data_IF_034310050613
#
_entry.id   IF_034310050613
#
_cell.length_a   1.000
_cell.length_b   1.000
_cell.length_c   1.000
_cell.angle_alpha   90.00
_cell.angle_beta   90.00
_cell.angle_gamma   90.00
#
_symmetry.space_group_name_H-M   'P 1'
#
loop_
_entity.id
_entity.type
_entity.pdbx_description
1 polymer ?
#
# COMPACT_ATOMS: atom_id res chain seq x y z
N UNK A 1 36.14 -42.12 -5.04
CA UNK A 1 35.53 -43.22 -3.83
C UNK A 1 34.42 -41.82 -3.55
N UNK A 2 33.00 -42.39 -3.98
CA UNK A 2 31.50 -41.37 -3.98
C UNK A 2 30.86 -42.05 -2.76
N UNK A 3 30.39 -41.17 -1.87
CA UNK A 3 29.80 -41.90 -1.03
C UNK A 3 28.58 -40.94 -0.83
N UNK A 4 27.05 -41.80 -0.83
CA UNK A 4 25.86 -41.32 -1.09
C UNK A 4 25.65 -40.93 0.31
N UNK A 5 25.10 -39.81 0.52
CA UNK A 5 24.60 -39.78 1.74
C UNK A 5 22.97 -40.49 1.75
N UNK A 6 22.42 -40.69 2.57
CA UNK A 6 21.27 -41.41 2.77
C UNK A 6 20.09 -40.27 2.98
N UNK A 7 18.89 -40.38 1.90
CA UNK A 7 18.13 -40.28 2.24
C UNK A 7 17.10 -39.75 3.28
N UNK A 8 16.79 -38.52 3.75
CA UNK A 8 16.33 -38.00 4.65
C UNK A 8 14.40 -38.71 4.20
N UNK A 9 14.44 -39.41 4.76
CA UNK A 9 12.56 -40.39 4.41
C UNK A 9 11.81 -39.32 5.63
N UNK A 10 10.94 -38.46 4.47
CA UNK A 10 9.60 -37.78 4.97
C UNK A 10 9.13 -38.28 5.67
N UNK A 11 8.10 -37.92 7.10
CA UNK A 11 7.24 -38.41 7.89
C UNK A 11 5.98 -39.25 7.20
N UNK A 12 6.10 -40.04 7.12
CA UNK A 12 4.91 -41.08 6.18
C UNK A 12 2.71 -39.95 6.97
N UNK A 13 2.40 -39.62 6.00
CA UNK A 13 0.89 -39.23 6.18
C UNK A 13 0.33 -40.25 6.67
N UNK A 14 0.24 -39.90 7.99
CA UNK A 14 -0.81 -40.68 9.11
C UNK A 14 -2.02 -40.14 8.77
N UNK A 15 -2.60 -41.30 8.15
CA UNK A 15 -4.47 -40.54 8.16
C UNK A 15 -4.84 -40.66 9.10
N UNK A 16 -6.27 -39.55 8.82
CA UNK A 16 -7.09 -39.04 10.28
C UNK A 16 -6.92 -40.31 10.83
N UNK A 17 -7.47 -40.41 12.36
CA UNK A 17 -7.71 -41.30 13.07
C UNK A 17 -9.62 -41.67 12.41
N UNK A 18 -9.80 -43.34 12.13
CA UNK A 18 -11.37 -42.79 11.70
C UNK A 18 -12.19 -43.35 12.92
N UNK A 19 -12.34 -42.02 13.94
CA UNK A 19 -13.36 -42.30 15.43
C UNK A 19 -14.47 -42.76 14.65
N UNK A 20 -15.08 -43.64 15.55
CA UNK A 20 -16.55 -43.94 15.04
C UNK A 20 -17.73 -43.54 14.99
N UNK A 21 -17.20 -42.08 15.42
CA UNK A 21 -17.98 -40.33 14.97
C UNK A 21 -17.60 -39.68 14.03
N UNK A 22 -18.54 -39.37 13.16
CA UNK A 22 -18.31 -38.37 11.76
C UNK A 22 -18.20 -37.28 12.13
N UNK A 23 -18.65 -36.48 13.22
CA UNK A 23 -18.79 -35.57 13.69
C UNK A 23 -17.01 -34.96 14.21
N UNK A 24 -16.38 -36.12 14.87
CA UNK A 24 -14.93 -35.83 15.27
C UNK A 24 -13.97 -35.80 14.05
N UNK A 25 -14.26 -37.14 12.49
CA UNK A 25 -13.80 -37.26 12.12
C UNK A 25 -13.66 -35.78 11.02
N UNK A 26 -14.49 -35.30 11.10
CA UNK A 26 -14.88 -33.75 10.26
C UNK A 26 -13.73 -32.84 11.02
N UNK A 27 -13.57 -32.65 12.08
CA UNK A 27 -13.38 -31.58 13.09
C UNK A 27 -11.62 -32.44 12.58
N UNK A 28 -11.23 -33.14 13.04
CA UNK A 28 -9.92 -33.36 12.83
C UNK A 28 -9.40 -33.30 11.17
N UNK A 29 -10.02 -33.39 10.25
CA UNK A 29 -9.96 -33.04 8.65
C UNK A 29 -10.08 -31.04 8.64
N UNK A 30 -10.80 -30.56 9.21
CA UNK A 30 -10.68 -29.40 9.15
C UNK A 30 -9.88 -28.61 9.77
N UNK A 31 -9.42 -29.62 11.20
CA UNK A 31 -8.21 -29.18 11.74
C UNK A 31 -6.63 -29.15 11.23
N UNK A 32 -6.62 -30.11 10.43
CA UNK A 32 -5.26 -30.47 9.57
C UNK A 32 -5.19 -29.65 8.34
N UNK A 33 -6.40 -29.57 7.96
CA UNK A 33 -6.35 -28.67 6.81
C UNK A 33 -6.02 -27.15 7.42
N UNK A 34 -6.40 -26.70 8.44
CA UNK A 34 -6.11 -25.35 9.10
C UNK A 34 -4.49 -24.92 9.17
N UNK A 35 -4.15 -26.14 10.34
CA UNK A 35 -2.92 -26.04 10.31
C UNK A 35 -1.88 -26.04 9.04
N UNK A 36 -2.64 -27.21 8.20
CA UNK A 36 -2.06 -27.09 6.84
C UNK A 36 -1.44 -25.30 6.17
N UNK A 37 -2.63 -25.08 5.85
CA UNK A 37 -3.23 -23.55 5.51
C UNK A 37 -2.16 -22.60 6.22
N UNK A 38 -2.40 -22.74 7.57
CA UNK A 38 -1.24 -21.65 8.87
C UNK A 38 0.23 -21.72 8.21
N UNK A 39 0.51 -22.56 8.35
CA UNK A 39 1.89 -23.28 8.01
C UNK A 39 2.53 -22.63 6.63
N UNK A 40 1.91 -22.77 5.79
CA UNK A 40 2.07 -22.13 3.98
C UNK A 40 1.99 -20.64 4.42
N UNK A 41 1.19 -20.08 5.11
CA UNK A 41 0.63 -18.65 5.49
C UNK A 41 2.12 -17.81 6.09
N UNK A 42 2.40 -18.70 7.19
CA UNK A 42 3.82 -18.22 8.51
C UNK A 42 5.07 -18.37 7.48
N UNK A 43 4.93 -19.40 6.62
CA UNK A 43 6.02 -19.55 5.74
C UNK A 43 5.95 -18.61 4.59
N UNK A 44 5.15 -18.22 4.19
CA UNK A 44 4.63 -17.20 2.91
C UNK A 44 4.86 -15.62 3.64
N UNK A 45 4.55 -15.19 4.84
CA UNK A 45 5.11 -14.29 5.33
C UNK A 45 6.27 -14.37 5.59
N UNK A 46 6.50 -15.21 6.19
CA UNK A 46 8.67 -15.30 6.41
C UNK A 46 9.29 -14.94 4.96
N UNK A 47 8.74 -15.74 4.24
CA UNK A 47 9.71 -15.42 2.66
C UNK A 47 9.30 -14.17 1.80
N UNK A 48 8.11 -13.73 2.22
CA UNK A 48 7.98 -12.44 2.02
C UNK A 48 8.73 -11.26 2.69
N UNK A 49 8.73 -11.35 3.93
CA UNK A 49 9.45 -10.55 4.90
C UNK A 49 11.01 -10.48 4.28
N UNK A 50 11.39 -11.79 4.14
CA UNK A 50 13.29 -12.00 3.82
C UNK A 50 13.47 -11.63 2.34
N UNK A 51 12.61 -11.60 1.38
CA UNK A 51 12.41 -10.65 0.35
C UNK A 51 12.29 -9.31 0.18
N UNK A 52 11.27 -8.43 1.13
CA UNK A 52 11.44 -7.14 1.60
C UNK A 52 12.56 -6.56 1.87
N UNK A 53 13.15 -7.39 2.96
CA UNK A 53 14.06 -7.00 3.48
C UNK A 53 15.42 -7.13 2.38
N UNK A 54 15.49 -7.75 1.49
CA UNK A 54 16.63 -7.49 0.96
C UNK A 54 16.15 -6.61 -0.02
N UNK A 55 15.10 -6.37 -0.36
CA UNK A 55 14.80 -4.97 -1.52
C UNK A 55 15.19 -4.01 -0.71
N UNK A 56 14.83 -3.24 1.11
CA UNK A 56 15.29 -2.68 1.44
C UNK A 56 16.86 -2.29 1.93
N UNK A 57 17.54 -3.05 2.07
CA UNK A 57 18.79 -3.38 2.07
C UNK A 57 19.69 -3.37 0.56
N UNK A 58 19.33 -3.99 -0.30
CA UNK A 58 19.92 -4.07 -2.17
C UNK A 58 19.55 -2.83 -2.82
N UNK A 59 18.04 -2.58 -3.08
CA UNK A 59 17.10 -1.74 -3.56
C UNK A 59 16.59 -0.53 -3.54
N UNK A 60 16.67 -0.37 -1.63
CA UNK A 60 15.49 0.68 -1.67
C UNK A 60 16.89 2.10 -2.18
N UNK A 61 18.20 1.93 -1.47
CA UNK A 61 18.95 2.78 -1.54
C UNK A 61 18.87 3.57 -3.07
N UNK A 62 19.20 2.44 -3.80
CA UNK A 62 19.42 2.90 -5.14
C UNK A 62 18.04 3.85 -5.59
N UNK A 63 16.79 2.94 -5.01
CA UNK A 63 15.85 3.94 -5.60
C UNK A 63 15.83 4.85 -5.30
N UNK A 64 16.38 5.24 -4.09
CA UNK A 64 16.14 7.17 -3.20
C UNK A 64 17.16 7.60 -4.07
N UNK A 65 18.62 7.06 -4.29
CA UNK A 65 19.24 7.79 -5.20
C UNK A 65 19.17 8.15 -6.12
N UNK A 66 18.49 7.20 -6.91
CA UNK A 66 17.48 7.51 -8.53
C UNK A 66 16.68 8.84 -8.26
N UNK A 67 15.81 9.00 -7.99
CA UNK A 67 15.09 9.70 -6.75
C UNK A 67 16.00 11.42 -6.71
N UNK A 68 16.85 11.35 -6.04
CA UNK A 68 17.87 12.48 -5.76
C UNK A 68 18.22 12.73 -6.80
N UNK A 69 18.71 12.27 -7.67
CA UNK A 69 19.47 12.37 -8.92
C UNK A 69 18.77 13.15 -10.24
N UNK A 70 17.25 12.45 -10.42
CA UNK A 70 16.22 12.85 -10.91
C UNK A 70 16.15 14.32 -10.50
N UNK A 71 15.81 14.45 -9.02
CA UNK A 71 15.28 15.70 -8.51
C UNK A 71 16.50 17.26 -8.60
N UNK A 72 17.28 16.47 -8.53
CA UNK A 72 18.56 17.37 -9.10
C UNK A 72 18.85 17.92 -10.00
N UNK A 73 18.29 16.83 -11.29
CA UNK A 73 18.17 17.14 -12.65
C UNK A 73 16.97 18.25 -13.23
N UNK A 74 15.93 17.53 -12.80
CA UNK A 74 14.80 18.57 -12.84
C UNK A 74 14.55 19.89 -12.20
N UNK A 75 15.84 20.52 -10.84
CA UNK A 75 16.11 21.98 -10.72
C UNK A 75 16.77 22.41 -11.45
N UNK A 76 17.42 21.95 -12.34
CA UNK A 76 18.95 22.14 -13.06
C UNK A 76 18.13 22.81 -14.36
N UNK A 77 17.11 21.78 -14.78
CA UNK A 77 16.22 21.96 -15.70
C UNK A 77 15.64 23.01 -15.82
N UNK A 78 14.53 23.20 -14.21
CA UNK A 78 14.15 24.32 -14.14
C UNK A 78 14.55 25.71 -14.41
N UNK A 79 15.98 25.92 -13.56
CA UNK A 79 16.77 27.40 -13.98
C UNK A 79 16.77 27.38 -15.17
N UNK A 80 17.01 26.66 -16.23
CA UNK A 80 16.71 26.64 -17.74
C UNK A 80 15.72 27.51 -18.18
N UNK A 81 14.26 27.81 -17.49
CA UNK A 81 13.05 27.95 -18.37
C UNK A 81 12.55 29.33 -18.08
N UNK A 82 13.50 30.45 -17.08
CA UNK A 82 13.58 31.43 -17.54
C UNK A 82 14.39 32.43 -18.62
N UNK A 83 15.17 31.66 -19.60
CA UNK A 83 15.92 31.70 -20.63
C UNK A 83 15.05 32.12 -21.72
N UNK A 84 15.55 33.46 -22.24
CA UNK A 84 14.02 33.99 -23.49
C UNK A 84 15.27 33.42 -24.97
N UNK A 85 16.21 32.17 -24.85
CA UNK A 85 17.23 32.33 -26.00
C UNK A 85 16.73 30.90 -26.62
N UNK A 86 15.99 30.29 -25.93
CA UNK A 86 15.23 28.99 -26.96
C UNK A 86 14.03 29.50 -27.73
N UNK A 87 14.33 28.58 -28.77
CA UNK A 87 12.85 28.50 -29.70
C UNK A 87 11.55 27.81 -29.31
N UNK A 88 10.63 27.80 -29.45
CA UNK A 88 8.68 27.46 -28.93
C UNK A 88 9.13 25.85 -28.93
N UNK A 89 9.42 25.33 -29.82
CA UNK A 89 9.31 23.87 -29.77
C UNK A 89 10.93 23.47 -28.85
N UNK A 90 11.64 24.33 -28.35
CA UNK A 90 12.54 23.70 -27.38
C UNK A 90 12.23 23.66 -26.18
N UNK A 91 11.31 24.95 -25.74
CA UNK A 91 11.04 25.21 -24.25
C UNK A 91 9.62 24.55 -24.06
N UNK A 92 8.92 24.20 -25.09
CA UNK A 92 7.84 22.49 -24.95
C UNK A 92 8.38 21.53 -24.86
N UNK A 93 9.55 20.87 -25.23
CA UNK A 93 10.03 20.00 -25.18
C UNK A 93 10.50 19.87 -23.58
N UNK A 94 11.22 20.93 -23.52
CA UNK A 94 11.78 21.19 -21.94
C UNK A 94 10.74 21.21 -20.85
N UNK A 95 9.72 21.70 -21.10
CA UNK A 95 8.71 21.33 -19.93
C UNK A 95 8.03 19.81 -19.74
N UNK A 96 8.00 19.80 -21.16
CA UNK A 96 7.41 18.03 -21.32
C UNK A 96 8.62 17.06 -20.18
N UNK A 97 9.72 17.26 -20.84
CA UNK A 97 10.63 16.60 -19.88
C UNK A 97 10.65 16.86 -18.62
N UNK A 98 10.53 18.19 -17.82
CA UNK A 98 10.22 18.56 -16.93
C UNK A 98 9.29 17.48 -16.07
N UNK A 99 8.17 18.20 -16.64
CA UNK A 99 6.89 17.19 -16.17
C UNK A 99 6.97 15.85 -16.16
N UNK A 100 7.26 15.06 -17.41
CA UNK A 100 7.80 13.62 -16.79
C UNK A 100 8.49 13.31 -15.97
N UNK A 101 9.56 14.05 -15.06
CA UNK A 101 10.35 14.00 -14.37
C UNK A 101 9.89 13.90 -13.33
N UNK A 102 8.88 14.82 -12.72
CA UNK A 102 8.19 15.44 -11.55
C UNK A 102 7.16 14.36 -11.45
N UNK A 103 6.32 14.03 -12.70
CA UNK A 103 5.51 12.66 -12.28
C UNK A 103 5.85 11.55 -12.05
N UNK A 104 6.93 10.88 -12.52
CA UNK A 104 7.92 10.08 -12.12
C UNK A 104 8.40 10.31 -10.70
N UNK A 105 8.79 11.40 -10.20
CA UNK A 105 9.28 11.71 -8.90
C UNK A 105 7.61 11.42 -7.91
N UNK A 106 6.58 12.24 -8.30
CA UNK A 106 5.59 12.08 -7.18
C UNK A 106 4.41 10.27 -7.27
N UNK A 107 4.70 9.79 -8.30
CA UNK A 107 4.60 8.48 -8.33
C UNK A 107 5.68 7.32 -7.72
N UNK A 108 7.29 7.37 -7.37
CA UNK A 108 7.47 6.91 -6.92
C UNK A 108 7.21 7.05 -5.32
N UNK A 109 7.50 5.90 -4.36
CA UNK A 109 7.04 5.74 -2.96
C UNK A 109 8.56 6.25 -2.27
N UNK A 110 9.63 6.21 -3.15
CA UNK A 110 11.19 6.07 -2.13
C UNK A 110 11.31 7.48 -2.53
N UNK A 111 10.28 8.76 -3.30
CA UNK A 111 10.97 9.97 -3.26
C UNK A 111 11.40 10.83 -1.98
N UNK A 112 10.72 10.51 -1.19
CA UNK A 112 11.20 10.61 0.31
C UNK A 112 10.57 11.87 0.59
N UNK A 113 11.00 12.96 1.77
CA UNK A 113 10.52 14.01 2.18
C UNK A 113 11.04 15.49 1.14
N UNK A 114 10.83 14.96 -0.54
CA UNK A 114 11.66 16.42 -1.14
C UNK A 114 10.30 16.77 -1.64
N UNK A 115 10.80 18.24 -1.85
CA UNK A 115 9.38 19.20 -1.85
C UNK A 115 9.40 19.75 -3.19
N UNK A 116 8.29 19.60 -4.30
CA UNK A 116 8.63 19.72 -5.15
C UNK A 116 7.35 20.89 -5.44
N UNK A 117 6.47 22.00 -4.47
CA UNK A 117 5.97 22.77 -4.45
C UNK A 117 6.97 23.87 -5.36
N UNK A 118 8.15 23.80 -4.51
CA UNK A 118 9.27 25.24 -5.18
C UNK A 118 9.48 25.05 -6.61
N UNK A 119 9.75 23.57 -7.10
CA UNK A 119 9.96 23.40 -8.36
C UNK A 119 8.43 24.09 -9.40
N UNK A 120 7.26 23.54 -8.96
CA UNK A 120 6.09 23.85 -9.77
C UNK A 120 6.19 25.28 -9.91
N UNK A 121 5.98 26.09 -8.37
CA UNK A 121 6.38 27.86 -8.60
C UNK A 121 7.61 28.23 -9.65
N UNK A 122 8.28 27.87 -9.56
CA UNK A 122 9.27 28.31 -10.14
C UNK A 122 9.14 28.45 -11.77
N UNK A 123 8.75 26.87 -12.59
CA UNK A 123 8.22 26.85 -13.75
C UNK A 123 6.91 27.96 -13.96
N UNK A 124 6.29 27.54 -13.11
CA UNK A 124 4.93 28.26 -13.51
C UNK A 124 5.08 30.56 -13.67
N UNK A 125 6.53 30.81 -12.81
CA UNK A 125 6.86 31.63 -13.17
C UNK A 125 7.35 32.07 -14.37
N UNK A 126 8.52 30.89 -14.40
CA UNK A 126 9.30 30.89 -15.45
C UNK A 126 8.67 31.43 -16.82
N UNK A 127 7.34 30.42 -16.72
CA UNK A 127 6.58 30.47 -17.71
C UNK A 127 5.86 31.46 -18.37
N UNK A 128 5.40 32.31 -17.35
CA UNK A 128 4.69 33.54 -17.77
C UNK A 128 5.59 34.57 -18.28
N UNK A 129 6.42 34.69 -17.59
CA UNK A 129 8.00 35.81 -18.21
C UNK A 129 8.07 35.66 -19.60
N UNK A 130 7.39 34.30 -20.84
CA UNK A 130 7.52 34.44 -22.02
C UNK A 130 6.31 34.25 -22.70
N UNK A 131 4.94 34.34 -21.90
CA UNK A 131 3.53 34.67 -22.57
C UNK A 131 3.27 36.14 -22.74
N UNK A 132 2.71 36.21 -24.29
CA UNK A 132 2.51 37.50 -24.69
C UNK A 132 1.07 38.18 -24.07
N UNK A 133 0.48 39.26 -24.18
CA UNK A 133 -0.85 39.72 -23.63
C UNK A 133 -1.89 38.63 -24.35
N UNK A 134 -1.78 38.52 -25.03
CA UNK A 134 -2.99 37.67 -25.59
C UNK A 134 -3.11 35.92 -24.55
N UNK A 135 -2.18 35.07 -24.65
CA UNK A 135 -2.06 34.13 -23.82
C UNK A 135 -1.89 34.49 -22.18
N UNK A 136 -1.59 35.86 -21.87
CA UNK A 136 -1.67 36.01 -20.50
C UNK A 136 -3.17 36.69 -19.77
N UNK A 137 -4.11 37.28 -21.03
CA UNK A 137 -5.28 37.15 -20.75
C UNK A 137 -6.32 36.31 -20.58
N UNK A 138 -5.92 35.34 -21.36
CA UNK A 138 -6.30 33.50 -21.89
C UNK A 138 -6.40 32.91 -20.65
N UNK A 139 -5.23 33.20 -19.75
CA UNK A 139 -4.69 32.67 -18.52
C UNK A 139 -5.56 33.09 -17.40
N UNK A 140 -5.88 34.72 -17.29
CA UNK A 140 -6.46 35.06 -16.60
C UNK A 140 -7.92 35.11 -16.28
N UNK A 141 -8.22 34.67 -17.87
CA UNK A 141 -9.59 34.32 -17.65
C UNK A 141 -10.05 32.86 -16.83
N UNK A 142 -9.24 32.04 -18.06
CA UNK A 142 -9.16 30.56 -16.79
C UNK A 142 -8.93 30.57 -15.33
N UNK A 143 -7.88 31.38 -15.08
CA UNK A 143 -8.15 31.62 -13.26
C UNK A 143 -8.97 32.34 -13.12
N UNK A 144 -9.94 33.14 -13.85
CA UNK A 144 -11.02 33.84 -12.94
C UNK A 144 -12.40 32.59 -12.57
N UNK A 145 -11.92 31.98 -13.82
CA UNK A 145 -13.43 30.84 -14.18
C UNK A 145 -12.80 29.44 -12.70
N UNK A 146 -11.68 29.56 -12.81
CA UNK A 146 -11.16 28.39 -10.80
C UNK A 146 -11.41 29.28 -9.74
N UNK A 147 -11.26 30.82 -9.55
CA UNK A 147 -11.55 31.20 -8.21
C UNK A 147 -13.24 31.80 -8.38
N UNK A 148 -14.08 31.70 -9.43
CA UNK A 148 -14.90 31.85 -9.44
C UNK A 148 -15.98 31.02 -8.52
N UNK A 149 -15.21 29.25 -9.31
CA UNK A 149 -15.68 27.84 -9.27
C UNK A 149 -15.67 27.48 -7.25
N UNK A 150 -14.08 27.81 -7.09
CA UNK A 150 -13.97 27.69 -5.85
C UNK A 150 -14.03 28.59 -4.39
N UNK A 151 -13.42 30.16 -4.97
CA UNK A 151 -13.35 30.55 -3.94
C UNK A 151 -15.56 31.67 -3.79
N UNK A 152 -15.63 31.52 -4.92
CA UNK A 152 -17.48 32.43 -5.72
C UNK A 152 -17.23 33.92 -5.33
N UNK A 153 -15.78 34.33 -5.94
CA UNK A 153 -15.50 35.70 -5.88
C UNK A 153 -13.86 35.28 -6.34
N UNK A 154 -13.92 36.72 -7.92
CA UNK A 154 -12.86 36.85 -8.13
C UNK A 154 -12.28 38.54 -7.46
N UNK A 155 -10.96 38.78 -7.73
CA UNK A 155 -10.45 40.17 -7.79
C UNK A 155 -10.93 41.05 -9.11
N UNK A 156 -11.55 41.96 -9.31
CA UNK A 156 -12.13 43.26 -10.11
C UNK A 156 -11.11 43.67 -11.09
N UNK A 157 -9.45 43.73 -10.57
CA UNK A 157 -8.89 43.94 -11.34
C UNK A 157 -7.84 43.01 -11.78
N UNK A 158 -8.46 42.93 -13.57
CA UNK A 158 -7.47 42.26 -14.09
C UNK A 158 -5.72 42.57 -14.15
N UNK A 159 -5.02 43.67 -13.50
CA UNK A 159 -3.76 43.63 -12.99
C UNK A 159 -3.59 43.01 -11.67
N UNK A 160 -4.31 42.45 -10.71
CA UNK A 160 -3.86 41.48 -9.57
C UNK A 160 -3.90 40.59 -10.21
N UNK A 161 -4.89 40.15 -11.39
CA UNK A 161 -5.10 38.56 -11.49
C UNK A 161 -3.92 38.19 -12.68
N UNK A 162 -3.44 39.03 -13.34
CA UNK A 162 -2.49 39.14 -14.05
C UNK A 162 -0.68 39.37 -13.11
N UNK A 163 -1.11 39.53 -12.29
CA UNK A 163 0.42 39.21 -11.15
C UNK A 163 0.07 38.06 -10.37
N UNK A 164 -1.13 37.31 -10.38
CA UNK A 164 -1.29 36.35 -9.64
C UNK A 164 -1.02 35.02 -10.52
N UNK A 165 -1.50 35.10 -11.41
CA UNK A 165 -0.96 34.20 -12.80
C UNK A 165 0.72 34.09 -12.91
N UNK A 166 1.20 35.30 -12.82
CA UNK A 166 2.79 35.20 -12.59
C UNK A 166 3.36 35.00 -11.14
N UNK A 167 2.79 35.19 -10.45
CA UNK A 167 3.43 34.93 -9.12
C UNK A 167 2.44 33.88 -8.33
N UNK A 168 2.56 32.24 -8.13
CA UNK A 168 1.49 31.87 -8.10
C UNK A 168 1.26 32.01 -5.97
N UNK A 169 2.49 32.56 -5.50
CA UNK A 169 2.24 32.62 -4.43
C UNK A 169 1.34 33.72 -3.83
N UNK A 170 0.64 34.46 -4.58
CA UNK A 170 -0.19 35.85 -4.32
C UNK A 170 -1.76 34.85 -4.44
N UNK A 171 -1.49 34.25 -5.69
CA UNK A 171 -3.07 32.96 -5.77
C UNK A 171 -3.02 31.92 -4.59
N UNK A 172 -1.83 31.66 -3.94
CA UNK A 172 -2.25 30.58 -2.49
C UNK A 172 -2.57 31.22 -1.54
N UNK A 173 -2.14 32.48 -0.95
CA UNK A 173 -2.47 33.46 -0.53
C UNK A 173 -4.00 33.89 -0.38
N UNK A 174 -4.34 34.37 -1.63
CA UNK A 174 -5.76 34.62 -1.89
C UNK A 174 -6.73 33.48 -1.80
N UNK A 175 -6.14 32.47 -2.05
CA UNK A 175 -7.00 31.03 -1.47
C UNK A 175 -7.32 30.74 -0.34
N UNK A 176 -6.06 31.14 0.81
CA UNK A 176 -5.99 30.27 1.86
C UNK A 176 -6.85 32.13 2.74
N UNK A 177 -6.92 32.92 2.10
CA UNK A 177 -7.75 34.18 2.86
C UNK A 177 -8.72 33.96 2.70
N UNK A 178 -9.49 33.64 1.36
CA UNK A 178 -10.64 33.09 1.08
C UNK A 178 -11.42 32.51 1.53
N UNK A 179 -10.61 31.02 2.07
CA UNK A 179 -11.12 29.95 2.75
C UNK A 179 -11.36 30.39 4.30
N UNK A 180 -10.61 31.22 4.84
CA UNK A 180 -10.54 31.49 6.23
C UNK A 180 -11.74 32.35 6.47
N UNK A 181 -12.01 33.34 5.19
CA UNK A 181 -13.16 34.16 5.41
C UNK A 181 -14.76 33.67 5.22
N UNK A 182 -14.38 32.36 4.83
CA UNK A 182 -15.41 31.16 4.30
C UNK A 182 -15.84 31.06 6.04
N UNK A 183 -14.92 30.39 6.95
CA UNK A 183 -14.66 29.70 7.84
C UNK A 183 -15.32 31.03 8.76
N UNK A 184 -14.98 32.61 8.95
CA UNK A 184 -15.03 33.31 9.70
C UNK A 184 -16.24 33.47 10.00
N UNK A 185 -17.25 33.54 8.57
CA UNK A 185 -18.55 33.76 8.39
C UNK A 185 -19.64 33.03 8.56
N UNK A 186 -19.21 31.81 8.38
CA UNK A 186 -19.33 30.55 8.89
C UNK A 186 -19.67 30.44 10.66
N UNK A 187 -18.84 31.31 11.36
CA UNK A 187 -18.46 31.21 12.81
C UNK A 187 -19.87 32.03 13.78
N UNK A 188 -20.47 32.85 12.98
CA UNK A 188 -21.50 33.63 13.96
C UNK A 188 -22.51 32.62 14.55
N UNK A 189 -23.06 31.43 14.13
CA UNK A 189 -24.01 30.51 14.51
C UNK A 189 -23.30 29.40 15.63
N UNK A 190 -23.32 29.71 16.45
CA UNK A 190 -22.51 28.37 17.75
C UNK A 190 -20.93 28.05 18.10
N UNK A 191 -20.99 29.12 19.13
CA UNK A 191 -19.58 28.88 19.91
C UNK A 191 -18.98 27.57 20.81
N UNK A 192 -18.29 26.96 20.58
CA UNK A 192 -17.63 26.19 21.02
C UNK A 192 -17.69 24.67 21.14
N UNK A 193 -16.66 24.12 19.99
CA UNK A 193 -15.75 22.88 20.88
C UNK A 193 -14.59 22.69 19.63
N UNK A 194 -13.17 22.84 19.69
CA UNK A 194 -11.95 22.23 19.74
C UNK A 194 -11.70 21.16 18.95
N UNK A 195 -10.82 21.09 18.18
CA UNK A 195 -10.33 19.84 17.37
C UNK A 195 -10.79 18.72 16.82
N UNK A 196 -11.10 19.45 15.39
CA UNK A 196 -11.12 18.43 14.30
C UNK A 196 -9.88 18.74 13.60
N UNK A 197 -8.91 17.80 13.74
CA UNK A 197 -7.44 17.46 12.15
C UNK A 197 -8.36 17.35 11.27
N UNK A 198 -7.71 18.16 10.42
CA UNK A 198 -8.14 18.26 8.54
C UNK A 198 -7.37 17.19 8.17
N UNK A 199 -8.57 16.59 7.98
CA UNK A 199 -8.03 15.52 7.30
C UNK A 199 -8.04 15.29 5.52
N UNK A 200 -6.83 16.06 4.67
CA UNK A 200 -7.16 16.73 3.28
C UNK A 200 -7.23 15.72 2.44
N UNK A 201 -8.84 14.50 2.58
CA UNK A 201 -8.39 13.77 1.67
C UNK A 201 -10.33 13.49 0.96
N UNK A 202 -11.10 14.33 1.59
CA UNK A 202 -12.34 14.45 1.09
C UNK A 202 -12.97 15.21 -0.11
N UNK A 203 -11.82 16.11 -1.08
CA UNK A 203 -12.01 17.11 -1.82
C UNK A 203 -12.70 16.52 -3.17
N UNK A 204 -12.09 14.97 -3.38
CA UNK A 204 -12.32 14.15 -4.70
C UNK A 204 -13.00 12.94 -4.91
N UNK A 205 -13.98 13.06 -4.15
CA UNK A 205 -15.08 11.67 -3.85
C UNK A 205 -16.62 12.55 -4.36
N UNK A 206 -16.71 13.09 -5.62
CA UNK A 206 -18.12 13.08 -6.39
C UNK A 206 -18.06 12.80 -8.05
N UNK A 207 -17.96 11.79 -8.13
CA UNK A 207 -19.39 11.33 -9.24
C UNK A 207 -18.88 10.08 -10.07
N UNK A 208 -19.49 9.04 -9.79
CA UNK A 208 -20.08 7.62 -10.11
C UNK A 208 -21.34 7.63 -10.23
N UNK A 209 -22.39 7.76 -11.68
CA UNK A 209 -23.87 8.01 -11.07
C UNK A 209 -24.25 6.11 -11.64
N UNK A 210 -23.70 5.34 -10.54
CA UNK A 210 -24.01 4.09 -10.43
C UNK A 210 -23.75 3.03 -9.67
N UNK A 211 -25.14 3.15 -8.82
CA UNK A 211 -25.21 1.57 -8.10
C UNK A 211 -25.25 2.11 -6.70
N UNK A 212 -25.74 3.04 -6.26
CA UNK A 212 -25.35 3.44 -4.25
C UNK A 212 -26.72 2.11 -3.29
N UNK A 213 -27.81 2.01 -4.01
CA UNK A 213 -28.14 1.02 -3.07
C UNK A 213 -28.40 -0.38 -3.18
N UNK A 214 -27.32 -0.82 -3.53
CA UNK A 214 -26.97 -2.40 -3.69
C UNK A 214 -25.94 -2.15 -2.54
N UNK A 215 -24.84 -1.35 -2.34
CA UNK A 215 -23.34 -1.55 -1.19
C UNK A 215 -24.19 -1.43 -0.22
N UNK A 216 -25.11 -0.89 0.38
CA UNK A 216 -26.03 -0.43 2.11
C UNK A 216 -26.34 -1.65 2.24
N UNK A 217 -27.17 -2.12 1.66
CA UNK A 217 -28.09 -3.67 1.84
C UNK A 217 -26.65 -4.39 1.79
N UNK A 218 -25.34 -4.93 1.32
CA UNK A 218 -24.20 -5.80 1.26
C UNK A 218 -23.29 -5.25 3.09
N UNK A 219 -23.19 -4.02 3.27
CA UNK A 219 -23.27 -3.66 4.00
C UNK A 219 -23.53 -3.87 5.75
N UNK A 220 -25.15 -3.36 5.74
CA UNK A 220 -26.26 -4.17 6.96
C UNK A 220 -25.82 -5.51 6.87
N UNK A 221 -25.57 -6.39 5.93
CA UNK A 221 -25.58 -7.70 5.81
C UNK A 221 -24.54 -7.80 6.29
N UNK A 222 -23.57 -7.77 6.34
CA UNK A 222 -22.15 -8.20 6.80
C UNK A 222 -21.83 -7.68 8.72
N UNK A 223 -22.61 -6.22 8.77
CA UNK A 223 -22.83 -6.21 10.41
C UNK A 223 -23.73 -6.81 10.81
N UNK A 224 -24.29 -7.14 10.23
CA UNK A 224 -25.36 -8.34 11.50
C UNK A 224 -25.01 -9.80 11.24
N UNK A 225 -24.35 -10.20 10.26
CA UNK A 225 -23.61 -11.61 10.06
C UNK A 225 -22.42 -11.67 11.25
N UNK A 226 -21.87 -10.24 11.54
CA UNK A 226 -20.39 -10.63 12.50
C UNK A 226 -21.22 -9.86 13.83
N UNK A 227 -22.37 -9.59 14.19
CA UNK A 227 -22.91 -9.20 15.53
C UNK A 227 -23.60 -10.60 15.74
N UNK A 228 -24.59 -11.32 15.16
CA UNK A 228 -24.85 -12.62 14.93
C UNK A 228 -23.68 -13.80 15.52
N UNK A 229 -22.46 -13.39 14.66
CA UNK A 229 -20.90 -14.84 15.03
C UNK A 229 -20.52 -14.08 16.36
N UNK A 230 -20.16 -12.89 17.10
CA UNK A 230 -19.74 -12.34 18.38
C UNK A 230 -21.30 -13.35 19.12
N UNK A 231 -22.43 -12.76 19.13
CA UNK A 231 -22.98 -13.57 19.92
C UNK A 231 -22.82 -15.11 19.97
N UNK A 232 -22.58 -15.71 18.48
CA UNK A 232 -22.67 -17.39 18.57
C UNK A 232 -21.28 -17.42 19.83
N UNK A 233 -20.30 -16.64 19.48
CA UNK A 233 -18.88 -16.58 20.30
C UNK A 233 -19.42 -16.98 21.25
N UNK A 234 -19.80 -15.45 21.88
CA UNK A 234 -20.30 -15.05 23.20
C UNK A 234 -21.12 -17.14 24.07
N UNK A 235 -21.99 -17.17 23.69
CA UNK A 235 -22.45 -18.49 23.55
C UNK A 235 -21.30 -19.74 23.86
N UNK A 236 -20.58 -20.41 22.82
CA UNK A 236 -20.03 -20.91 23.21
C UNK A 236 -18.69 -20.77 24.15
N UNK A 237 -17.96 -19.52 24.46
CA UNK A 237 -16.92 -19.18 25.81
C UNK A 237 -18.77 -19.41 27.30
N UNK A 238 -19.54 -19.59 27.04
CA UNK A 238 -20.30 -19.28 28.22
C UNK A 238 -20.75 -20.99 28.46
N UNK A 239 -20.66 -21.43 27.32
CA UNK A 239 -21.05 -23.46 27.53
C UNK A 239 -20.39 -23.72 28.49
N UNK A 240 -20.87 -24.54 29.21
CA UNK A 240 -20.13 -25.35 30.29
C UNK A 240 -18.75 -26.32 29.62
N UNK A 241 -18.59 -26.88 28.54
CA UNK A 241 -17.91 -27.46 28.09
C UNK A 241 -16.71 -26.99 27.60
N UNK A 242 -16.73 -25.97 27.00
CA UNK A 242 -15.62 -25.27 26.76
C UNK A 242 -14.85 -24.33 28.42
N UNK A 243 -15.81 -23.96 28.73
CA UNK A 243 -15.24 -23.68 30.29
C UNK A 243 -14.48 -25.12 31.11
N UNK A 244 -14.95 -26.25 30.56
CA UNK A 244 -14.53 -27.61 31.56
C UNK A 244 -12.86 -27.71 30.92
N UNK A 245 -13.25 -27.89 29.51
CA UNK A 245 -11.58 -27.49 28.38
C UNK A 245 -10.53 -26.52 29.25
N UNK A 246 -11.28 -25.23 29.19
CA UNK A 246 -10.15 -24.30 29.86
C UNK A 246 -9.87 -24.50 31.36
N UNK A 247 -10.69 -25.02 32.33
CA UNK A 247 -10.32 -25.52 33.18
C UNK A 247 -9.38 -27.08 33.59
N UNK A 248 -9.59 -27.61 32.83
CA UNK A 248 -8.73 -29.30 32.52
C UNK A 248 -7.34 -28.87 31.93
N UNK A 249 -6.79 -28.23 31.18
CA UNK A 249 -5.63 -27.15 30.48
C UNK A 249 -4.95 -26.78 31.73
N UNK A 250 -5.67 -25.55 32.46
CA UNK A 250 -4.99 -24.64 33.79
C UNK A 250 -5.18 -25.74 34.44
N UNK A 251 -5.62 -26.76 35.03
CA UNK A 251 -5.42 -27.33 35.66
C UNK A 251 -3.74 -28.46 35.73
N UNK A 252 -4.09 -28.95 34.31
CA UNK A 252 -2.58 -30.04 33.75
C UNK A 252 -1.26 -28.86 33.47
N UNK A 253 -1.47 -27.59 33.61
CA UNK A 253 -0.41 -26.78 33.06
C UNK A 253 0.35 -25.54 33.92
N UNK A 254 -0.71 -26.19 35.61
CA UNK A 254 -0.09 -25.16 36.41
C UNK A 254 0.99 -24.84 36.59
N UNK A 255 1.80 -23.87 37.44
CA UNK A 255 3.37 -23.68 37.21
C UNK A 255 3.23 -24.12 38.80
N UNK A 256 2.50 -24.05 39.77
CA UNK A 256 2.65 -24.18 41.09
C UNK A 256 3.00 -26.24 41.01
N UNK A 257 3.07 -27.10 40.38
CA UNK A 257 2.91 -28.31 39.92
C UNK A 257 4.36 -29.15 39.51
N UNK A 258 5.18 -27.97 39.34
CA UNK A 258 6.54 -28.39 38.25
C UNK A 258 7.61 -27.61 39.72
N UNK A 259 8.51 -29.24 40.14
CA UNK A 259 9.57 -28.61 40.34
C UNK A 259 10.72 -28.54 39.98
N UNK A 260 10.71 -28.50 38.62
CA UNK A 260 11.56 -28.23 37.71
C UNK A 260 11.65 -26.78 37.41
N UNK A 261 12.36 -25.72 37.57
CA UNK A 261 12.56 -24.16 37.44
C UNK A 261 12.45 -24.40 35.95
N UNK A 262 13.22 -24.95 35.16
CA UNK A 262 13.11 -24.56 33.61
C UNK A 262 11.62 -24.74 32.88
N UNK A 263 11.13 -25.83 33.44
CA UNK A 263 9.79 -26.52 32.99
C UNK A 263 8.55 -25.38 33.67
N UNK A 264 8.78 -24.98 35.07
CA UNK A 264 7.97 -24.19 35.51
C UNK A 264 8.08 -23.16 35.00
N UNK A 265 9.00 -22.31 34.29
CA UNK A 265 8.97 -21.00 33.54
C UNK A 265 7.99 -21.29 32.06
N UNK A 266 8.29 -22.10 31.46
CA UNK A 266 7.44 -22.92 30.31
C UNK A 266 5.91 -22.93 30.70
N UNK A 267 5.98 -23.78 31.50
CA UNK A 267 4.15 -23.68 32.36
C UNK A 267 4.10 -21.99 32.73
N UNK A 268 4.67 -21.42 32.63
CA UNK A 268 4.07 -19.77 33.15
C UNK A 268 3.68 -18.92 32.03
N UNK A 269 4.62 -19.24 31.07
CA UNK A 269 4.71 -18.96 29.37
C UNK A 269 3.52 -19.54 29.19
N UNK A 270 3.04 -20.43 29.44
CA UNK A 270 1.96 -20.98 28.26
C UNK A 270 0.65 -20.98 28.96
N UNK A 271 0.56 -21.00 30.18
CA UNK A 271 -0.43 -19.83 31.06
C UNK A 271 -1.10 -18.97 30.94
N UNK A 272 0.16 -18.04 30.41
CA UNK A 272 -0.28 -16.32 30.20
C UNK A 272 -0.93 -16.84 28.66
N UNK A 273 -0.44 -17.30 27.87
CA UNK A 273 -1.33 -17.32 26.52
C UNK A 273 -2.50 -18.27 26.61
N UNK A 274 -2.53 -19.16 27.37
CA UNK A 274 -4.24 -19.60 27.87
C UNK A 274 -4.77 -18.48 28.38
N UNK A 275 -4.56 -17.72 29.16
CA UNK A 275 -5.08 -16.69 29.75
C UNK A 275 -5.89 -15.45 29.11
N UNK A 276 -4.62 -15.03 28.05
CA UNK A 276 -4.81 -14.39 26.86
C UNK A 276 -5.94 -14.59 25.65
N UNK A 277 -5.23 -15.84 25.43
CA UNK A 277 -6.24 -16.23 24.48
C UNK A 277 -7.67 -16.30 24.94
N UNK A 278 -8.30 -16.77 25.96
CA UNK A 278 -9.24 -17.21 26.63
C UNK A 278 -10.23 -15.37 26.89
N UNK A 279 -9.35 -14.54 27.19
CA UNK A 279 -10.28 -12.97 27.33
C UNK A 279 -10.38 -12.91 26.07
N UNK A 280 -9.63 -12.55 25.05
CA UNK A 280 -9.75 -11.89 23.89
C UNK A 280 -11.07 -13.26 22.74
N UNK A 281 -11.15 -13.83 23.34
CA UNK A 281 -11.69 -15.07 22.95
C UNK A 281 -11.46 -15.70 21.53
N UNK A 282 -10.22 -16.25 21.40
CA UNK A 282 -9.18 -16.87 20.52
C UNK A 282 -9.41 -18.61 20.60
N UNK A 283 -10.71 -18.64 20.07
CA UNK A 283 -10.41 -20.07 20.35
C UNK A 283 -10.01 -21.29 19.84
N UNK A 284 -9.39 -20.81 18.34
CA UNK A 284 -8.48 -21.91 17.47
C UNK A 284 -7.29 -21.99 18.63
N UNK A 285 -6.95 -20.86 19.00
CA UNK A 285 -5.34 -20.81 20.20
C UNK A 285 -5.55 -21.84 21.45
N UNK A 286 -7.34 -21.46 21.93
CA UNK A 286 -7.13 -22.44 22.94
C UNK A 286 -7.18 -23.90 22.76
N UNK A 287 -8.11 -24.31 21.55
CA UNK A 287 -8.21 -25.61 21.00
C UNK A 287 -6.85 -26.17 20.43
N UNK A 288 -5.69 -25.16 20.57
CA UNK A 288 -4.54 -25.78 19.69
C UNK A 288 -3.72 -25.93 20.88
N UNK A 289 -3.50 -25.13 22.31
CA UNK A 289 -3.29 -25.72 23.31
C UNK A 289 -3.70 -26.85 23.93
N UNK A 290 -4.55 -27.02 24.00
CA UNK A 290 -5.39 -28.38 24.62
C UNK A 290 -5.11 -29.62 23.72
N UNK A 291 -5.02 -29.11 22.37
CA UNK A 291 -4.38 -30.38 21.86
C UNK A 291 -3.05 -31.02 22.17
N UNK A 292 -2.13 -29.99 22.31
CA UNK A 292 -0.95 -29.82 22.85
C UNK A 292 -0.50 -30.72 24.17
N UNK A 293 -1.38 -30.20 25.00
CA UNK A 293 -0.69 -30.38 26.28
C UNK A 293 -2.12 -31.49 26.69
N UNK A 294 -3.18 -31.45 26.40
CA UNK A 294 -4.06 -32.49 26.91
C UNK A 294 -4.45 -33.41 26.17
N UNK A 295 -3.87 -35.24 26.65
CA UNK A 295 -3.79 -36.64 25.91
C UNK A 295 -4.92 -36.93 25.96
N UNK A 296 -6.09 -36.62 26.49
CA UNK A 296 -7.49 -37.05 26.31
C UNK A 296 -8.57 -35.83 25.53
N UNK A 297 -7.63 -35.12 24.83
CA UNK A 297 -8.58 -33.93 23.94
C UNK A 297 -9.82 -34.18 23.40
N UNK A 298 -9.57 -35.03 22.70
CA UNK A 298 -10.69 -36.07 21.99
C UNK A 298 -12.02 -36.56 22.29
N UNK A 299 -11.58 -36.70 23.96
CA UNK A 299 -12.65 -37.02 24.80
C UNK A 299 -13.72 -35.70 25.34
N UNK A 300 -13.09 -34.74 25.46
CA UNK A 300 -13.37 -33.28 26.01
C UNK A 300 -14.15 -32.77 24.77
N UNK A 301 -14.32 -33.45 23.63
CA UNK A 301 -15.01 -32.88 22.50
C UNK A 301 -16.70 -33.86 22.36
N UNK A 302 -17.87 -33.23 23.16
CA UNK A 302 -19.19 -33.42 23.02
C UNK A 302 -19.86 -32.92 21.29
N UNK A 303 -20.39 -33.82 21.12
CA UNK A 303 -21.24 -33.83 19.81
C UNK A 303 -22.08 -32.31 19.88
N UNK A 304 -22.66 -32.25 21.24
CA UNK A 304 -22.70 -30.72 21.12
C UNK A 304 -21.76 -29.82 20.72
N UNK A 305 -20.83 -29.86 21.43
CA UNK A 305 -19.20 -28.98 21.12
C UNK A 305 -19.01 -29.37 19.32
N UNK A 306 -19.17 -30.34 19.01
CA UNK A 306 -18.81 -30.66 17.55
C UNK A 306 -19.44 -29.99 16.18
N UNK A 307 -20.96 -30.13 16.58
CA UNK A 307 -21.89 -29.55 15.35
C UNK A 307 -21.95 -27.71 15.64
N UNK A 308 -20.84 -26.89 16.63
CA UNK A 308 -20.57 -25.42 16.28
C UNK A 308 -18.93 -25.42 16.03
N UNK A 309 -18.12 -25.94 16.61
CA UNK A 309 -16.67 -25.85 16.14
C UNK A 309 -16.46 -26.34 14.60
N UNK A 310 -17.27 -27.12 14.22
CA UNK A 310 -16.93 -27.56 12.78
C UNK A 310 -17.38 -26.79 11.65
N UNK A 311 -18.45 -26.04 11.70
CA UNK A 311 -18.82 -25.16 10.95
C UNK A 311 -17.51 -23.52 10.39
N UNK A 312 -17.30 -23.65 12.04
CA UNK A 312 -16.95 -22.37 12.66
C UNK A 312 -15.11 -22.54 11.90
N UNK A 313 -14.51 -23.90 12.11
CA UNK A 313 -13.38 -24.61 11.19
C UNK A 313 -13.26 -24.34 9.67
N UNK A 314 -14.60 -24.49 9.18
CA UNK A 314 -14.88 -24.28 8.26
C UNK A 314 -14.86 -22.62 7.18
N UNK A 315 -15.21 -21.86 8.24
CA UNK A 315 -15.14 -20.84 7.70
C UNK A 315 -13.84 -19.69 7.74
N UNK A 316 -13.22 -20.22 9.11
CA UNK A 316 -11.87 -19.86 9.63
C UNK A 316 -10.80 -20.49 8.67
N UNK A 317 -11.21 -21.52 7.54
CA UNK A 317 -10.11 -22.02 7.01
C UNK A 317 -10.38 -21.25 5.75
N UNK A 318 -11.79 -20.96 5.21
CA UNK A 318 -11.77 -20.05 4.04
C UNK A 318 -11.58 -18.57 4.27
N UNK A 319 -11.44 -18.00 5.30
CA UNK A 319 -11.25 -16.51 6.01
C UNK A 319 -9.73 -16.67 5.37
N UNK A 320 -8.92 -18.03 5.93
CA UNK A 320 -7.28 -18.01 5.67
C UNK A 320 -7.09 -18.00 4.28
N UNK A 321 -8.18 -18.94 3.22
CA UNK A 321 -7.66 -19.14 2.28
C UNK A 321 -8.15 -17.67 1.23
N UNK A 322 -8.97 -17.05 1.66
CA UNK A 322 -8.94 -15.27 1.25
C UNK A 322 -8.03 -14.58 1.25
N UNK A 323 -7.35 -14.83 2.92
CA UNK A 323 -6.27 -14.04 3.15
C UNK A 323 -5.25 -14.69 2.16
N UNK A 324 -4.58 -15.57 2.41
CA UNK A 324 -3.58 -16.56 1.21
C UNK A 324 -3.58 -16.32 -0.13
N UNK A 325 -4.68 -15.83 -0.55
CA UNK A 325 -5.11 -16.03 -1.90
C UNK A 325 -5.09 -14.11 -2.71
N UNK A 326 -5.38 -13.63 -1.70
CA UNK A 326 -6.37 -11.98 -1.35
C UNK A 326 -5.00 -11.00 -1.82
N UNK A 327 -3.38 -11.40 -2.01
CA UNK A 327 -2.61 -10.66 -2.32
C UNK A 327 -2.00 -9.88 -0.89
N UNK A 328 -1.27 -9.43 -1.08
CA UNK A 328 -0.41 -7.98 0.24
C UNK A 328 -1.19 -7.51 -0.69
N UNK A 329 -1.60 -5.97 0.25
CA UNK A 329 -1.76 -4.32 -0.01
C UNK A 329 -0.39 -3.88 0.61
N UNK A 330 -0.31 -2.41 -0.28
CA UNK A 330 0.45 -1.69 0.24
C UNK A 330 2.42 -2.10 -0.44
N UNK A 331 3.48 -0.95 -0.14
CA UNK A 331 4.44 -1.25 -0.66
C UNK A 331 5.14 -2.72 -0.70
N UNK A 332 5.24 -3.23 0.32
CA UNK A 332 5.63 -4.70 0.42
C UNK A 332 4.73 -5.48 -0.30
N UNK A 333 3.42 -5.36 -0.82
CA UNK A 333 3.04 -6.04 -1.58
C UNK A 333 3.39 -5.94 -3.05
N UNK A 334 3.69 -4.65 -3.29
CA UNK A 334 3.83 -4.55 -4.95
C UNK A 334 5.16 -4.75 -4.75
N UNK A 335 6.19 -4.62 -3.60
CA UNK A 335 7.66 -5.31 -4.19
C UNK A 335 7.03 -6.94 -4.00
N UNK A 336 6.49 -7.65 -3.41
CA UNK A 336 6.47 -8.99 -4.05
C UNK A 336 6.16 -9.30 -5.22
N UNK A 337 5.03 -8.55 -5.50
CA UNK A 337 4.28 -8.81 -6.62
C UNK A 337 5.97 -8.67 -8.10
N UNK A 338 6.37 -7.72 -7.98
CA UNK A 338 7.58 -8.02 -8.69
C UNK A 338 8.68 -8.17 -8.87
N UNK A 339 9.29 -8.44 -7.59
CA UNK A 339 10.45 -9.86 -7.40
C UNK A 339 10.00 -10.95 -6.75
N UNK A 340 8.76 -11.47 -6.16
CA UNK A 340 8.43 -12.84 -6.11
C UNK A 340 8.34 -13.64 -7.32
N UNK A 341 8.88 -14.29 -7.65
CA UNK A 341 8.97 -15.67 -8.74
C UNK A 341 8.94 -16.51 -8.48
N UNK A 342 8.26 -17.69 -9.77
CA UNK A 342 8.12 -18.72 -9.37
C UNK A 342 9.18 -19.57 -8.77
N UNK A 343 10.57 -19.49 -9.03
CA UNK A 343 11.86 -19.99 -8.17
C UNK A 343 13.12 -18.96 -7.71
N UNK A 344 13.70 -19.33 -6.48
CA UNK A 344 14.50 -18.58 -5.64
C UNK A 344 15.50 -18.22 -7.13
N UNK A 345 16.01 -18.80 -8.03
CA UNK A 345 16.70 -18.61 -9.57
C UNK A 345 16.38 -17.00 -9.89
N UNK A 346 14.90 -17.32 -10.16
CA UNK A 346 14.35 -16.54 -11.03
C UNK A 346 14.27 -14.99 -10.17
N UNK A 347 13.70 -15.00 -9.12
CA UNK A 347 13.50 -14.32 -8.19
C UNK A 347 15.08 -13.10 -7.69
N UNK A 348 16.35 -14.31 -8.06
CA UNK A 348 17.76 -13.56 -7.51
C UNK A 348 17.70 -12.88 -9.35
N UNK A 349 17.25 -13.40 -10.44
CA UNK A 349 17.76 -12.32 -11.59
C UNK A 349 17.06 -11.27 -11.47
N UNK A 350 15.67 -11.21 -11.22
CA UNK A 350 14.63 -10.16 -11.04
C UNK A 350 15.20 -8.97 -9.99
N UNK A 351 15.85 -9.69 -9.47
CA UNK A 351 16.72 -8.35 -8.37
C UNK A 351 17.91 -7.82 -9.23
N UNK A 352 18.72 -8.91 -9.86
CA UNK A 352 20.05 -8.41 -10.21
C UNK A 352 19.73 -7.94 -11.87
N UNK A 353 18.70 -7.90 -12.48
CA UNK A 353 17.60 -6.70 -13.20
C UNK A 353 17.70 -5.43 -12.85
N UNK A 354 16.72 -5.36 -12.17
CA UNK A 354 16.36 -4.35 -11.65
C UNK A 354 17.25 -3.64 -11.03
N UNK A 355 18.46 -4.48 -9.97
CA UNK A 355 19.86 -3.45 -10.03
C UNK A 355 20.83 -2.78 -10.94
N UNK A 356 20.64 -3.70 -11.73
CA UNK A 356 21.29 -3.18 -13.20
C UNK A 356 21.14 -1.94 -13.52
N UNK A 357 19.41 -2.32 -13.91
CA UNK A 357 18.90 -0.89 -14.38
C UNK A 357 19.08 0.27 -13.46
N UNK A 358 19.12 0.49 -12.39
CA UNK A 358 18.99 1.54 -11.66
C UNK A 358 20.74 1.86 -11.35
N UNK A 359 21.35 1.09 -11.40
CA UNK A 359 22.43 1.59 -11.52
C UNK A 359 23.28 2.03 -12.71
N UNK A 360 22.88 1.83 -13.96
CA UNK A 360 22.72 2.12 -15.34
C UNK A 360 21.89 3.53 -15.45
N UNK A 361 20.85 3.41 -14.66
CA UNK A 361 20.29 4.83 -14.52
C UNK A 361 20.54 6.14 -14.09
N UNK A 362 21.63 6.20 -12.99
CA UNK A 362 22.35 6.75 -11.55
C UNK A 362 23.27 6.92 -12.10
N UNK A 363 24.14 6.40 -13.49
CA UNK A 363 25.40 6.26 -13.52
C UNK A 363 24.63 7.51 -15.25
N UNK A 364 24.13 7.53 -15.49
CA UNK A 364 23.09 8.25 -16.62
C UNK A 364 23.38 9.51 -16.40
N UNK A 365 22.42 9.50 -15.04
CA UNK A 365 21.94 10.78 -14.64
C UNK A 365 23.10 11.74 -13.95
N UNK A 366 24.13 11.12 -13.46
CA UNK A 366 25.07 11.49 -12.78
C UNK A 366 25.52 12.10 -14.30
N UNK A 367 25.88 11.37 -15.04
CA UNK A 367 26.79 11.82 -15.57
C UNK A 367 26.02 12.98 -17.31
N UNK A 368 24.71 13.49 -16.92
CA UNK A 368 23.84 14.09 -17.73
C UNK A 368 23.95 15.25 -16.78
N UNK A 369 23.60 15.18 -15.54
CA UNK A 369 23.67 16.55 -14.37
C UNK A 369 25.14 17.15 -14.76
N UNK A 370 26.29 16.27 -14.75
CA UNK A 370 27.90 16.82 -14.83
C UNK A 370 28.05 17.70 -16.88
N UNK A 371 27.01 17.49 -17.53
CA UNK A 371 27.00 17.71 -18.62
C UNK A 371 26.29 18.88 -18.86
N UNK A 372 25.08 18.73 -18.59
CA UNK A 372 24.14 19.96 -18.68
C UNK A 372 24.54 21.02 -17.53
N UNK A 373 25.25 21.76 -17.84
CA UNK A 373 25.62 22.73 -17.44
C UNK A 373 25.24 23.89 -17.76
N UNK A 374 25.19 24.40 -19.22
CA UNK A 374 24.72 25.15 -19.92
C UNK A 374 23.86 25.21 -21.00
N UNK A 375 23.39 26.38 -21.50
CA UNK A 375 22.44 26.14 -22.83
C UNK A 375 22.89 25.42 -23.72
N UNK A 376 24.42 25.91 -23.98
CA UNK A 376 24.58 24.91 -25.55
C UNK A 376 24.44 23.29 -25.33
N UNK A 377 25.28 22.77 -23.79
CA UNK A 377 25.44 21.73 -23.61
C UNK A 377 23.53 21.15 -23.23
N UNK A 378 22.56 21.54 -23.36
CA UNK A 378 20.88 21.27 -23.09
C UNK A 378 20.62 21.28 -24.05
N UNK A 379 20.82 21.99 -25.39
CA UNK A 379 20.23 22.27 -26.33
C UNK A 379 20.28 20.37 -27.41
N UNK A 380 21.58 19.89 -27.59
CA UNK A 380 21.69 18.61 -28.08
C UNK A 380 20.36 17.68 -27.54
N UNK A 381 20.67 17.63 -26.30
CA UNK A 381 19.37 16.72 -25.07
C UNK A 381 17.81 17.04 -25.92
N UNK A 382 17.65 18.38 -26.01
CA UNK A 382 15.87 18.76 -26.15
C UNK A 382 15.79 18.23 -27.44
N UNK A 383 17.13 18.27 -28.48
CA UNK A 383 16.96 17.66 -30.06
C UNK A 383 16.46 16.53 -30.23
N UNK A 384 17.20 15.86 -29.54
CA UNK A 384 17.14 14.33 -29.68
C UNK A 384 15.87 13.86 -29.16
N UNK A 385 15.15 14.63 -27.70
CA UNK A 385 13.99 14.14 -27.08
C UNK A 385 12.67 14.44 -28.27
N UNK A 386 12.99 15.41 -29.13
CA UNK A 386 12.53 16.08 -29.94
C UNK A 386 12.26 14.69 -30.50
N UNK A 387 13.15 14.51 -31.94
CA UNK A 387 13.33 13.56 -32.42
C UNK A 387 12.71 11.88 -32.25
N UNK A 388 12.73 12.10 -30.92
CA UNK A 388 12.13 10.54 -30.20
C UNK A 388 10.86 10.66 -30.39
N UNK A 389 10.13 11.83 -29.86
CA UNK A 389 8.99 11.88 -29.84
C UNK A 389 8.19 11.92 -31.17
N UNK A 390 9.15 12.98 -32.53
CA UNK A 390 8.59 12.59 -33.79
C UNK A 390 8.42 11.36 -34.27
N UNK A 391 9.05 10.33 -34.24
CA UNK A 391 9.03 8.72 -34.70
C UNK A 391 8.17 8.41 -33.91
N UNK A 392 7.65 8.48 -32.64
CA UNK A 392 6.84 7.70 -32.03
C UNK A 392 5.33 8.08 -32.37
N UNK A 393 4.99 9.02 -32.78
CA UNK A 393 4.05 10.12 -33.56
C UNK A 393 3.83 9.14 -34.69
N UNK A 394 4.83 9.15 -35.99
CA UNK A 394 4.69 8.21 -36.87
C UNK A 394 4.47 6.98 -36.43
N UNK A 395 5.05 6.12 -35.72
CA UNK A 395 5.01 4.86 -35.65
C UNK A 395 3.24 4.71 -35.34
N UNK A 396 2.27 5.77 -34.69
CA UNK A 396 1.07 5.44 -33.78
C UNK A 396 0.27 5.86 -35.24
N UNK A 397 0.63 7.13 -36.28
CA UNK A 397 -0.22 7.47 -37.36
C UNK A 397 -0.07 6.41 -38.22
N UNK A 398 0.82 5.73 -38.46
CA UNK A 398 1.68 4.24 -38.95
C UNK A 398 0.49 3.29 -38.32
N UNK A 399 0.42 3.21 -37.59
CA UNK A 399 -0.27 2.07 -36.47
C UNK A 399 -1.88 2.46 -36.66
N UNK A 400 -2.34 3.87 -36.87
CA UNK A 400 -3.57 4.15 -36.96
C UNK A 400 -4.28 4.12 -38.72
N UNK A 401 -3.39 4.39 -39.61
CA UNK A 401 -4.10 4.05 -40.97
C UNK A 401 -4.41 2.99 -41.64
N UNK A 402 -4.38 1.65 -40.37
CA UNK A 402 -4.84 0.45 -40.69
C UNK A 402 -6.75 0.79 -40.86
N UNK A 403 -7.16 1.47 -39.60
CA UNK A 403 -8.57 1.50 -39.52
C UNK A 403 -8.96 2.28 -40.40
N UNK A 404 -8.31 2.66 -41.20
CA UNK A 404 -8.88 4.13 -42.66
C UNK A 404 -8.54 3.09 -44.00
N UNK A 405 -8.50 1.69 -43.71
CA UNK A 405 -8.47 0.71 -45.07
C UNK A 405 -9.32 0.00 -45.32
#
# INVERSE_FOLDING_TARGET
MSLRNPARKQPARQPSPTTGNPALDLFHRNWQALEKLQAKIDKQTLNGRDIYQRFTSDIEPLERQQCELIFALTKRLTDFTARKSFTQWQRETLHHWIHDLINYLESNPFRGEMDLAPLYHQIQTNTALHMDDEQLDYQCDELTHMLMETCGHCPEDIDTLRDMVKNPALLHEYLINAAKQKMANGSDTAGEEEDALFDDDELFADESPFGAEQQDAFAHTRTRREQEEEMRIEQLFSKSSLKQLYRKLALALHPDREPDPAMQAEKTRIMGQLSQAWENKEMFTLLQLAHAHLPEFDNLLSDENLAYLNPMLKRQLRELEVSYYGGQDGLMGAVLHKFKQSSKKKTEQAFAEHRDYLLRDIDHLTAQLAEITTLQTLKPYLAARWDQQQIRWREEEDDMEWLFR
#
